data_IF_150383909518
#
_entry.id   IF_150383909518
#
_cell.length_a   1.000
_cell.length_b   1.000
_cell.length_c   1.000
_cell.angle_alpha   90.00
_cell.angle_beta   90.00
_cell.angle_gamma   90.00
#
_symmetry.space_group_name_H-M   'P 1'
#
loop_
_entity.id
_entity.type
_entity.pdbx_description
1 polymer ?
#
# COMPACT_ATOMS: atom_id res chain seq x y z
N UNK A 1 -28.67 -31.82 29.11
CA UNK A 1 -27.54 -31.17 30.23
C UNK A 1 -26.73 -30.37 29.88
N UNK A 2 -26.77 -29.36 29.31
CA UNK A 2 -26.71 -27.98 29.52
C UNK A 2 -24.85 -28.35 29.87
N UNK A 3 -24.31 -26.92 28.74
CA UNK A 3 -24.31 -25.70 28.39
C UNK A 3 -23.61 -24.85 27.57
N UNK A 4 -23.59 -23.75 27.28
CA UNK A 4 -24.33 -22.92 26.50
C UNK A 4 -22.93 -21.52 26.10
N UNK A 5 -22.61 -21.33 24.82
CA UNK A 5 -21.64 -20.18 24.53
C UNK A 5 -20.86 -19.83 24.83
N UNK A 6 -19.38 -19.56 24.56
CA UNK A 6 -18.93 -18.58 24.37
C UNK A 6 -18.52 -17.85 22.96
N UNK A 7 -18.70 -16.45 22.54
CA UNK A 7 -18.59 -15.83 21.80
C UNK A 7 -17.55 -15.60 21.08
N UNK A 8 -17.04 -15.78 20.18
CA UNK A 8 -15.88 -15.31 19.20
C UNK A 8 -16.46 -13.96 18.68
N UNK A 9 -15.88 -13.04 19.18
CA UNK A 9 -16.24 -11.71 18.35
C UNK A 9 -15.43 -11.70 17.15
N UNK A 10 -15.66 -10.70 16.09
CA UNK A 10 -15.25 -10.16 15.23
C UNK A 10 -13.36 -10.13 15.05
N UNK A 11 -12.63 -10.83 14.80
CA UNK A 11 -11.07 -10.51 14.77
C UNK A 11 -10.94 -9.13 14.52
N UNK A 12 -10.77 -8.03 15.18
CA UNK A 12 -10.56 -6.27 15.13
C UNK A 12 -9.47 -6.70 14.75
N UNK A 13 -8.71 -6.12 13.65
CA UNK A 13 -7.54 -5.73 13.12
C UNK A 13 -6.63 -4.99 14.13
N UNK A 14 -6.73 -5.02 15.04
CA UNK A 14 -6.08 -4.20 16.45
C UNK A 14 -4.95 -5.05 16.16
N UNK A 15 -4.06 -6.16 15.50
CA UNK A 15 -3.32 -7.15 16.06
C UNK A 15 -2.95 -7.36 14.27
N UNK A 16 -2.51 -5.54 13.91
CA UNK A 16 -1.82 -5.80 12.41
C UNK A 16 -0.49 -5.37 13.48
N UNK A 17 0.22 -5.96 13.74
CA UNK A 17 2.01 -5.85 13.44
C UNK A 17 2.23 -5.55 12.27
N UNK A 18 2.72 -3.88 12.52
CA UNK A 18 3.17 -3.48 11.07
C UNK A 18 4.28 -4.44 10.89
N UNK A 19 3.60 -4.30 9.53
CA UNK A 19 4.21 -5.36 8.85
C UNK A 19 5.91 -5.15 8.76
N UNK A 20 6.80 -5.81 7.57
CA UNK A 20 8.14 -5.76 8.88
C UNK A 20 8.78 -4.72 6.84
N UNK A 21 7.91 -4.67 6.22
CA UNK A 21 8.31 -3.02 5.20
C UNK A 21 7.14 -1.69 5.82
N UNK A 22 6.65 -1.92 6.96
CA UNK A 22 6.13 -0.50 7.29
C UNK A 22 7.30 0.45 7.94
N UNK A 23 7.40 1.45 6.26
CA UNK A 23 8.92 2.03 6.92
C UNK A 23 8.31 3.36 7.75
N UNK A 24 8.73 3.74 9.36
CA UNK A 24 8.32 4.50 9.45
C UNK A 24 8.28 6.15 8.83
N UNK A 25 6.98 6.50 8.66
CA UNK A 25 6.96 7.92 7.81
C UNK A 25 8.04 8.55 8.35
N UNK A 26 8.33 9.38 7.94
CA UNK A 26 9.86 10.98 8.07
C UNK A 26 9.01 12.00 8.17
N UNK A 27 9.33 12.66 9.66
CA UNK A 27 8.90 13.79 10.26
C UNK A 27 8.39 14.61 9.63
N UNK A 28 9.11 15.06 8.33
CA UNK A 28 8.69 15.97 7.38
C UNK A 28 7.23 15.48 6.61
N UNK A 29 7.06 14.62 6.30
CA UNK A 29 5.99 13.91 5.61
C UNK A 29 4.29 14.21 6.96
N UNK A 30 4.67 13.67 7.62
CA UNK A 30 3.91 13.69 9.31
C UNK A 30 3.26 15.28 9.22
N UNK A 31 4.51 16.54 9.55
CA UNK A 31 4.13 17.81 8.85
C UNK A 31 3.07 17.92 8.06
N UNK A 32 3.91 17.75 7.05
CA UNK A 32 2.56 17.68 5.37
C UNK A 32 1.51 17.41 5.83
N UNK A 33 0.80 16.04 6.48
CA UNK A 33 -0.27 15.69 6.85
C UNK A 33 -1.01 16.63 7.61
N UNK A 34 -0.10 16.35 8.77
CA UNK A 34 -1.08 17.45 9.57
C UNK A 34 -1.32 18.65 9.30
N UNK A 35 -0.54 19.69 8.39
CA UNK A 35 -0.98 20.78 7.72
C UNK A 35 -2.81 20.48 6.58
N UNK A 36 -2.93 19.36 6.74
CA UNK A 36 -4.10 19.27 5.64
C UNK A 36 -3.99 18.61 4.38
N UNK A 37 -2.49 18.01 4.03
CA UNK A 37 -2.04 18.58 2.68
C UNK A 37 -2.43 16.89 2.03
N UNK A 38 -3.03 16.45 1.54
CA UNK A 38 -2.80 15.12 0.36
C UNK A 38 -2.11 14.91 -0.47
N UNK A 39 -1.38 13.66 -0.15
CA UNK A 39 0.00 13.20 -1.34
C UNK A 39 -0.70 13.61 -2.69
N UNK A 40 -2.17 13.32 -2.85
CA UNK A 40 -2.68 13.54 -4.25
C UNK A 40 -3.09 15.22 -4.19
N UNK A 41 -2.70 15.79 -5.08
CA UNK A 41 -3.07 16.89 -5.66
C UNK A 41 -3.40 17.09 -7.11
N UNK A 42 -4.99 17.54 -7.76
CA UNK A 42 -5.00 17.50 -8.78
C UNK A 42 -4.02 18.19 -9.98
N UNK A 43 -4.33 19.45 -8.93
CA UNK A 43 -3.84 20.71 -9.55
C UNK A 43 -2.00 20.88 -9.55
N UNK A 44 -1.21 19.71 -8.90
CA UNK A 44 0.13 20.01 -8.98
C UNK A 44 0.96 20.15 -10.38
N UNK A 45 1.91 20.95 -10.67
CA UNK A 45 2.30 20.84 -11.48
C UNK A 45 2.85 19.39 -12.09
N UNK A 46 3.36 18.94 -13.93
CA UNK A 46 3.66 18.11 -14.14
C UNK A 46 5.00 17.24 -13.71
N UNK A 47 5.96 18.32 -12.97
CA UNK A 47 6.74 18.33 -12.51
C UNK A 47 6.65 17.60 -11.21
N UNK A 48 6.53 17.81 -10.49
CA UNK A 48 5.55 18.11 -9.09
C UNK A 48 5.12 16.41 -9.28
N UNK A 49 4.15 15.91 -9.94
CA UNK A 49 3.64 14.88 -10.35
C UNK A 49 4.34 13.44 -10.58
N UNK A 50 5.41 13.81 -11.31
CA UNK A 50 6.65 12.79 -11.65
C UNK A 50 7.59 12.50 -10.74
N UNK A 51 7.92 13.59 -10.14
CA UNK A 51 8.82 13.37 -8.52
C UNK A 51 7.80 12.90 -7.53
N UNK A 52 6.94 12.74 -7.36
CA UNK A 52 5.98 12.12 -6.89
C UNK A 52 5.83 10.53 -6.90
N UNK A 53 5.44 10.52 -8.32
CA UNK A 53 5.05 9.22 -8.64
C UNK A 53 7.11 8.18 -8.67
N UNK A 54 8.42 8.96 -9.04
CA UNK A 54 9.58 8.60 -8.67
C UNK A 54 9.88 7.91 -7.28
N UNK A 55 9.38 8.84 -6.57
CA UNK A 55 9.34 8.55 -5.09
C UNK A 55 8.50 7.10 -4.45
N UNK A 56 7.40 7.16 -5.22
CA UNK A 56 6.48 5.74 -4.50
C UNK A 56 7.35 4.83 -5.09
N UNK A 57 7.67 4.69 -6.61
CA UNK A 57 8.13 3.77 -7.63
C UNK A 57 9.84 3.19 -6.78
N UNK A 58 10.41 3.87 -6.25
CA UNK A 58 11.80 3.80 -5.39
C UNK A 58 11.48 3.14 -3.61
N UNK A 59 9.96 3.69 -3.42
CA UNK A 59 9.85 2.80 -2.20
C UNK A 59 8.69 1.50 -2.49
N UNK A 60 8.41 1.34 -2.89
CA UNK A 60 7.71 0.19 -3.65
C UNK A 60 8.73 -1.09 -4.15
N UNK A 61 9.82 -0.72 -4.77
CA UNK A 61 10.82 -1.64 -5.52
C UNK A 61 12.01 -2.10 -4.22
N UNK A 62 11.37 -1.40 -2.93
CA UNK A 62 12.27 -1.58 -2.02
C UNK A 62 11.52 -2.54 -1.13
N UNK A 63 10.12 -2.61 -0.87
CA UNK A 63 9.40 -3.16 0.19
C UNK A 63 8.74 -4.29 -0.51
N UNK A 64 8.95 -4.27 -2.12
CA UNK A 64 8.43 -5.66 -2.95
C UNK A 64 9.38 -5.87 -4.47
N UNK A 65 10.55 -6.27 -3.97
CA UNK A 65 11.57 -6.24 -4.62
C UNK A 65 10.97 -7.80 -5.96
N UNK A 66 10.46 -8.39 -5.37
CA UNK A 66 9.65 -9.58 -6.14
C UNK A 66 8.40 -9.41 -7.05
N UNK A 67 7.75 -8.19 -6.80
CA UNK A 67 6.46 -8.06 -7.82
C UNK A 67 6.52 -7.99 -9.16
N UNK A 68 5.64 -9.37 -9.43
CA UNK A 68 5.85 -9.48 -10.90
C UNK A 68 4.44 -9.96 -10.98
N UNK A 69 3.87 -9.66 -12.26
CA UNK A 69 2.26 -10.18 -12.96
C UNK A 69 2.28 -11.63 -12.39
N UNK A 70 1.07 -11.81 -11.67
CA UNK A 70 0.85 -13.29 -11.07
C UNK A 70 -0.27 -13.81 -12.23
N UNK A 71 -0.11 -13.15 -13.27
CA UNK A 71 -1.14 -13.80 -14.59
C UNK A 71 -0.37 -14.81 -15.31
N UNK A 72 -1.40 -16.15 -15.57
CA UNK A 72 -0.50 -17.09 -16.14
C UNK A 72 -0.81 -16.95 -17.77
N UNK A 73 0.68 -16.36 -18.27
CA UNK A 73 0.75 -16.98 -19.76
C UNK A 73 2.13 -16.93 -20.52
N UNK A 74 1.96 -17.38 -21.69
CA UNK A 74 3.45 -17.68 -22.02
C UNK A 74 3.53 -16.95 -22.75
N UNK A 75 3.06 -15.98 -23.20
CA UNK A 75 3.05 -14.98 -24.99
C UNK A 75 2.49 -13.86 -24.25
N UNK A 76 2.92 -12.59 -25.68
CA UNK A 76 2.33 -11.31 -25.42
C UNK A 76 0.33 -11.36 -25.69
N UNK A 77 0.23 -12.08 -26.59
CA UNK A 77 -1.16 -12.20 -27.00
C UNK A 77 -2.40 -12.96 -25.42
N UNK A 78 -2.12 -14.07 -24.83
CA UNK A 78 -2.66 -14.31 -23.72
C UNK A 78 -2.45 -13.35 -22.76
N UNK A 79 -1.68 -12.64 -22.30
CA UNK A 79 -1.52 -11.60 -21.49
C UNK A 79 -2.47 -10.71 -21.69
N UNK A 80 -2.92 -10.09 -22.76
CA UNK A 80 -4.05 -9.42 -23.09
C UNK A 80 -5.37 -9.62 -22.88
N UNK A 81 -5.22 -10.87 -23.20
CA UNK A 81 -7.24 -11.49 -22.36
C UNK A 81 -7.06 -11.88 -21.55
N UNK A 82 -5.97 -12.16 -20.61
CA UNK A 82 -6.11 -12.61 -19.51
C UNK A 82 -6.47 -11.78 -18.22
#
# INVERSE_FOLDING_TARGET
MMARALSAGPPTLDRVSSPAYARPVPPRARRAAARGGTPFDPQESPLARTRRARRMARELALIHPDAHCELDFTNAFELLVA
#
